data_IF_691795551951
#
_entry.id   IF_691795551951
#
_cell.length_a   1.000
_cell.length_b   1.000
_cell.length_c   1.000
_cell.angle_alpha   90.00
_cell.angle_beta   90.00
_cell.angle_gamma   90.00
#
_symmetry.space_group_name_H-M   'P 1'
#
loop_
_entity.id
_entity.type
_entity.pdbx_description
1 polymer ?
#
# COMPACT_ATOMS: atom_id res chain seq x y z
N UNK A 1 0.49 89.89 -24.42
CA UNK A 1 0.01 90.42 -23.15
C UNK A 1 -0.10 89.41 -22.13
N UNK A 2 0.07 89.47 -21.45
CA UNK A 2 0.49 88.87 -19.42
C UNK A 2 0.13 87.26 -19.46
N UNK A 3 1.45 86.47 -19.20
CA UNK A 3 2.05 85.59 -18.88
C UNK A 3 0.99 85.01 -17.82
N UNK A 4 0.21 83.87 -17.46
CA UNK A 4 0.24 83.67 -15.87
C UNK A 4 0.85 82.44 -15.81
N UNK A 5 1.41 82.24 -14.65
CA UNK A 5 2.44 80.79 -14.02
C UNK A 5 1.57 79.80 -13.44
N UNK A 6 1.24 78.48 -13.40
CA UNK A 6 0.54 77.98 -12.92
C UNK A 6 1.90 76.73 -12.41
N UNK A 7 1.61 76.85 -10.73
CA UNK A 7 3.06 76.48 -9.72
C UNK A 7 1.98 74.49 -10.03
N UNK A 8 3.07 74.01 -10.19
CA UNK A 8 2.63 72.23 -9.97
C UNK A 8 2.87 72.06 -8.52
N UNK A 9 1.76 71.05 -7.68
CA UNK A 9 2.57 70.27 -6.40
C UNK A 9 3.33 69.20 -6.72
N UNK A 10 4.43 69.10 -6.00
CA UNK A 10 5.13 68.21 -6.01
C UNK A 10 4.60 66.45 -5.50
N UNK A 11 4.48 65.55 -6.30
CA UNK A 11 3.74 64.46 -5.52
C UNK A 11 4.72 63.52 -5.40
N UNK A 12 4.85 63.27 -3.87
CA UNK A 12 5.56 61.80 -3.20
C UNK A 12 5.42 60.76 -4.00
N UNK A 13 6.75 60.25 -4.51
CA UNK A 13 6.39 58.51 -4.58
C UNK A 13 7.05 58.01 -3.48
N UNK A 14 6.04 57.56 -3.03
CA UNK A 14 6.33 56.43 -2.30
C UNK A 14 6.83 55.01 -2.60
N UNK A 15 7.85 54.78 -2.08
CA UNK A 15 8.56 53.97 -2.58
C UNK A 15 8.38 52.45 -1.39
N UNK A 16 7.41 51.51 -2.41
CA UNK A 16 6.98 50.43 -1.71
C UNK A 16 7.99 49.59 -2.20
N UNK A 17 8.74 49.04 -1.30
CA UNK A 17 9.46 48.10 -1.47
C UNK A 17 8.38 46.54 -0.89
N UNK A 18 8.35 45.82 -1.87
CA UNK A 18 7.56 44.74 -1.74
C UNK A 18 9.28 43.90 -1.53
N UNK A 19 9.29 43.21 -0.46
CA UNK A 19 10.24 42.18 0.14
C UNK A 19 9.21 40.80 -0.53
N UNK A 20 9.43 40.46 -1.53
CA UNK A 20 8.91 39.11 -1.66
C UNK A 20 10.04 37.67 -1.21
N UNK A 21 9.92 37.32 -0.07
CA UNK A 21 10.70 36.35 0.57
C UNK A 21 9.75 35.31 0.20
N UNK A 22 10.88 35.05 -1.15
CA UNK A 22 10.71 33.47 -1.38
C UNK A 22 11.57 32.62 -0.27
N UNK A 23 10.56 32.25 0.55
CA UNK A 23 11.40 30.98 1.64
C UNK A 23 10.82 29.59 0.72
N UNK A 24 11.52 29.23 0.09
CA UNK A 24 11.93 28.11 -0.51
C UNK A 24 12.47 27.00 0.73
N UNK A 25 11.83 26.94 1.58
CA UNK A 25 11.79 25.87 2.26
C UNK A 25 12.41 24.49 1.71
N UNK A 26 13.61 24.53 1.16
CA UNK A 26 14.38 23.16 0.53
C UNK A 26 14.24 22.61 1.87
N UNK A 27 12.98 21.12 2.08
CA UNK A 27 13.30 20.21 3.20
C UNK A 27 14.53 19.51 2.94
N UNK A 28 15.85 19.75 3.88
CA UNK A 28 16.52 18.77 4.17
C UNK A 28 16.00 17.41 3.98
N UNK A 29 16.31 16.65 3.01
CA UNK A 29 15.79 14.92 3.32
C UNK A 29 16.46 14.44 4.76
N UNK A 30 15.64 14.16 5.22
CA UNK A 30 16.30 13.00 6.55
C UNK A 30 16.58 12.00 6.54
N UNK A 31 18.17 11.95 6.90
CA UNK A 31 18.90 10.74 6.15
C UNK A 31 18.01 9.22 7.00
N UNK A 32 17.94 8.44 6.56
CA UNK A 32 17.90 7.16 7.29
C UNK A 32 18.95 6.62 7.39
N UNK A 33 19.14 5.38 8.66
CA UNK A 33 20.33 4.92 8.80
C UNK A 33 19.53 3.72 9.38
N UNK A 34 20.08 2.25 8.08
CA UNK A 34 19.53 0.92 8.56
C UNK A 34 20.42 0.87 9.47
N UNK A 35 19.83 0.15 10.70
CA UNK A 35 20.14 -0.68 11.68
C UNK A 35 20.41 -2.27 11.63
N UNK A 36 19.46 -2.67 10.76
CA UNK A 36 19.66 -4.43 10.19
C UNK A 36 18.97 -4.37 9.21
N UNK A 37 19.04 -5.55 7.91
CA UNK A 37 18.47 -6.10 7.47
C UNK A 37 18.43 -7.26 7.09
N UNK A 38 17.35 -8.30 6.72
CA UNK A 38 17.47 -9.99 7.17
C UNK A 38 16.18 -10.46 6.65
N UNK A 39 16.28 -11.86 6.04
CA UNK A 39 15.21 -12.65 6.12
C UNK A 39 14.41 -13.04 7.62
N UNK A 40 13.23 -12.51 7.68
CA UNK A 40 12.38 -12.99 9.22
C UNK A 40 11.72 -14.17 8.48
N UNK A 41 10.76 -15.04 7.21
CA UNK A 41 10.70 -15.77 7.19
C UNK A 41 11.41 -17.14 5.61
N UNK A 42 11.77 -17.86 5.89
CA UNK A 42 12.18 -18.64 4.42
C UNK A 42 11.81 -20.00 4.64
N UNK A 43 11.10 -20.27 3.57
CA UNK A 43 10.27 -21.57 3.49
C UNK A 43 11.28 -22.47 2.29
N UNK A 44 12.02 -23.30 2.40
CA UNK A 44 12.85 -24.12 1.59
C UNK A 44 11.99 -24.28 0.31
N UNK A 45 12.83 -24.39 -0.86
CA UNK A 45 11.91 -24.92 -2.55
C UNK A 45 10.86 -23.87 -2.19
N UNK A 46 10.04 -22.93 -2.03
CA UNK A 46 9.01 -22.08 -1.61
C UNK A 46 9.03 -20.24 -2.10
N UNK A 47 7.65 -20.07 -3.03
CA UNK A 47 7.48 -18.77 -3.09
C UNK A 47 6.65 -18.50 -2.10
N UNK A 48 7.39 -17.08 -1.36
CA UNK A 48 6.91 -16.29 -0.10
C UNK A 48 6.95 -15.07 -0.51
N UNK A 49 5.28 -13.99 -1.05
CA UNK A 49 5.39 -13.08 -1.24
C UNK A 49 4.31 -12.12 -0.53
N UNK A 50 3.79 -10.67 -0.74
CA UNK A 50 3.33 -9.59 -0.90
C UNK A 50 2.76 -9.09 0.44
N UNK A 51 3.96 -9.55 1.35
CA UNK A 51 3.77 -9.13 2.89
C UNK A 51 2.98 -7.73 3.12
N UNK A 52 2.13 -7.56 4.20
CA UNK A 52 1.53 -7.01 5.00
C UNK A 52 1.76 -7.13 6.71
N UNK A 53 2.55 -5.71 7.22
CA UNK A 53 3.07 -5.65 8.57
C UNK A 53 2.02 -4.45 9.75
N UNK A 54 1.35 -4.70 10.32
CA UNK A 54 0.61 -4.25 11.44
C UNK A 54 1.31 -4.56 12.78
N UNK A 55 1.50 -3.22 13.66
CA UNK A 55 1.80 -3.60 15.05
C UNK A 55 0.62 -3.00 15.90
N UNK A 56 0.25 -4.34 16.87
CA UNK A 56 -0.35 -4.26 17.81
C UNK A 56 -0.33 -3.27 18.86
N UNK A 57 -1.78 -2.99 19.43
CA UNK A 57 -1.14 -2.13 20.34
C UNK A 57 -0.30 -2.31 22.05
N UNK A 58 -0.56 -3.96 22.12
CA UNK A 58 0.36 -4.68 22.65
C UNK A 58 1.59 -4.72 22.77
N UNK A 59 2.58 -3.86 21.24
CA UNK A 59 3.80 -3.93 21.01
C UNK A 59 4.11 -4.88 19.96
N UNK A 60 3.52 -5.60 19.88
CA UNK A 60 2.89 -7.30 19.14
C UNK A 60 3.49 -6.99 17.65
N UNK A 61 4.08 -7.51 17.03
CA UNK A 61 4.31 -6.98 15.00
C UNK A 61 3.48 -8.15 14.62
N UNK A 62 3.16 -8.00 13.64
CA UNK A 62 2.37 -9.42 13.11
C UNK A 62 2.73 -9.02 11.50
N UNK A 63 3.47 -10.07 10.42
CA UNK A 63 3.09 -10.16 8.99
C UNK A 63 2.67 -11.46 8.72
N UNK A 64 1.27 -10.63 7.60
CA UNK A 64 0.69 -11.60 7.01
C UNK A 64 1.25 -11.86 5.42
N UNK A 65 1.65 -12.66 4.60
CA UNK A 65 2.29 -13.11 3.22
C UNK A 65 1.70 -14.04 2.66
N UNK A 66 1.50 -14.00 1.79
CA UNK A 66 1.05 -15.37 0.99
C UNK A 66 2.05 -16.53 0.34
N UNK A 67 1.91 -18.17 1.12
CA UNK A 67 3.11 -19.02 1.27
C UNK A 67 2.35 -20.09 0.55
N UNK A 68 2.69 -21.11 0.64
CA UNK A 68 2.84 -22.88 -0.15
C UNK A 68 2.82 -22.40 -1.62
N UNK A 69 3.65 -21.60 -1.72
CA UNK A 69 3.59 -21.02 -3.36
C UNK A 69 4.56 -22.48 -3.96
N UNK A 70 4.61 -22.80 -5.35
CA UNK A 70 5.56 -23.66 -6.05
C UNK A 70 6.08 -22.43 -7.11
N UNK A 71 5.56 -20.98 -7.06
CA UNK A 71 5.88 -19.97 -7.85
C UNK A 71 5.10 -18.53 -7.51
N UNK A 72 5.39 -17.50 -8.60
CA UNK A 72 4.41 -16.43 -8.24
C UNK A 72 2.57 -16.84 -7.87
N UNK A 73 2.43 -17.45 -9.03
CA UNK A 73 0.86 -18.13 -9.56
C UNK A 73 0.76 -19.28 -9.12
N UNK A 74 -0.38 -20.07 -8.49
CA UNK A 74 -0.03 -21.35 -7.76
C UNK A 74 -1.76 -21.36 -7.50
N UNK A 75 -2.19 -22.33 -7.57
CA UNK A 75 -3.30 -23.02 -7.06
C UNK A 75 -3.53 -23.23 -5.53
N UNK A 76 -2.49 -23.47 -5.09
CA UNK A 76 -2.40 -23.65 -3.67
C UNK A 76 -1.99 -22.72 -2.57
N UNK A 77 -1.49 -21.54 -3.19
CA UNK A 77 -1.64 -20.37 -2.30
C UNK A 77 -2.69 -19.84 -0.95
N UNK A 78 -2.07 -19.82 0.08
CA UNK A 78 -2.60 -19.17 1.28
C UNK A 78 -1.75 -18.68 1.90
N UNK A 79 -2.84 -18.01 2.98
CA UNK A 79 -1.90 -16.74 3.78
C UNK A 79 -2.08 -17.10 4.79
N UNK A 80 -0.56 -16.83 5.20
CA UNK A 80 0.34 -17.22 6.73
C UNK A 80 0.62 -16.20 7.67
N UNK A 81 0.66 -16.23 8.93
CA UNK A 81 1.11 -15.28 10.02
C UNK A 81 2.16 -15.45 10.64
N UNK A 82 3.51 -14.76 10.75
CA UNK A 82 4.29 -14.39 12.02
C UNK A 82 4.19 -13.58 13.08
N UNK A 83 4.79 -13.68 13.98
CA UNK A 83 4.33 -12.77 14.98
C UNK A 83 6.16 -12.42 15.65
N UNK A 84 6.52 -11.16 16.16
CA UNK A 84 7.51 -10.60 16.45
C UNK A 84 7.05 -10.20 17.89
N UNK A 85 7.40 -10.51 19.42
CA UNK A 85 7.33 -9.75 20.47
C UNK A 85 8.30 -8.98 21.17
N UNK A 86 9.12 -8.54 20.23
CA UNK A 86 10.62 -8.00 20.49
C UNK A 86 10.78 -6.87 19.82
N UNK A 87 10.33 -6.64 18.79
CA UNK A 87 10.39 -5.23 17.78
C UNK A 87 10.87 -5.71 16.56
N UNK A 88 10.90 -7.10 16.36
CA UNK A 88 11.13 -7.37 14.75
C UNK A 88 12.32 -8.53 15.01
N UNK A 89 13.24 -8.28 16.27
CA UNK A 89 14.61 -9.35 16.35
C UNK A 89 13.89 -10.94 16.35
N UNK A 90 13.21 -11.21 16.64
CA UNK A 90 12.85 -12.53 16.49
C UNK A 90 11.09 -12.69 16.23
N UNK A 91 11.02 -14.00 15.37
CA UNK A 91 9.33 -14.28 14.46
C UNK A 91 9.45 -15.40 15.20
N UNK A 92 8.40 -16.08 15.31
CA UNK A 92 7.31 -17.21 15.42
C UNK A 92 7.85 -18.16 13.64
N UNK A 93 7.35 -19.31 14.00
CA UNK A 93 7.17 -20.13 12.49
C UNK A 93 5.95 -19.49 12.00
N UNK A 94 5.76 -19.67 10.92
CA UNK A 94 4.11 -19.55 10.27
C UNK A 94 3.12 -20.14 10.95
N UNK A 95 2.01 -19.30 10.58
CA UNK A 95 0.71 -20.19 11.16
C UNK A 95 -0.13 -19.88 9.84
N UNK A 96 -0.91 -20.74 9.30
CA UNK A 96 -1.92 -20.70 8.16
C UNK A 96 -3.15 -20.12 8.89
N UNK A 97 -3.61 -18.78 8.27
CA UNK A 97 -4.84 -18.31 8.32
C UNK A 97 -5.94 -17.93 7.72
N UNK A 98 -5.85 -18.72 6.44
CA UNK A 98 -6.61 -18.65 5.17
C UNK A 98 -6.06 -19.70 4.39
N UNK A 99 -6.88 -20.22 3.50
CA UNK A 99 -6.48 -21.71 2.85
C UNK A 99 -7.35 -22.30 2.32
N UNK A 100 -7.76 -21.79 0.99
CA UNK A 100 -9.03 -21.88 0.47
C UNK A 100 -9.31 -23.04 -0.67
N UNK A 101 -10.19 -23.30 -1.78
CA UNK A 101 -9.58 -23.78 -3.03
C UNK A 101 -8.94 -23.46 -3.64
N UNK A 102 -8.56 -22.40 -3.79
CA UNK A 102 -8.24 -21.52 -4.82
C UNK A 102 -6.88 -20.82 -4.39
N UNK A 103 -6.35 -20.12 -5.98
CA UNK A 103 -5.08 -19.11 -5.10
C UNK A 103 -5.60 -18.10 -3.94
N UNK A 104 -5.07 -17.97 -2.97
CA UNK A 104 -5.58 -17.30 -2.13
C UNK A 104 -4.22 -16.47 -2.09
N UNK A 105 -4.33 -14.54 -2.12
CA UNK A 105 -3.19 -14.20 -1.89
C UNK A 105 -3.40 -12.56 -1.48
N UNK A 106 -2.04 -11.96 -1.78
CA UNK A 106 -2.22 -10.81 -1.26
C UNK A 106 -2.81 -9.94 -0.37
N UNK A 107 -2.84 -10.62 1.38
CA UNK A 107 -3.10 -10.26 2.47
C UNK A 107 -2.74 -8.75 3.08
N UNK A 108 -3.69 -7.93 2.88
CA UNK A 108 -3.67 -6.85 3.68
C UNK A 108 -4.02 -6.84 5.27
N UNK A 109 -3.14 -6.38 6.39
CA UNK A 109 -3.44 -6.24 7.51
C UNK A 109 -3.39 -5.71 8.40
N UNK A 110 -4.63 -5.13 8.97
CA UNK A 110 -4.78 -3.69 9.80
C UNK A 110 -5.10 -3.83 10.60
N UNK A 111 -4.83 -2.84 12.51
CA UNK A 111 -5.42 -2.74 13.68
C UNK A 111 -6.18 -1.87 13.51
N UNK A 112 -7.51 -2.25 14.03
CA UNK A 112 -9.08 -1.46 14.01
C UNK A 112 -8.94 -0.61 15.30
N UNK A 113 -10.00 0.38 15.04
CA UNK A 113 -10.05 1.79 16.24
C UNK A 113 -9.96 1.00 17.40
N UNK A 114 -11.07 -0.29 17.58
CA UNK A 114 -11.25 -1.04 18.75
C UNK A 114 -10.55 -1.73 19.43
N UNK A 115 -8.59 -2.23 18.26
CA UNK A 115 -7.44 -2.67 18.56
C UNK A 115 -8.08 -4.39 18.15
N UNK A 116 -8.90 -4.54 17.31
CA UNK A 116 -9.34 -5.99 16.75
C UNK A 116 -8.23 -5.86 15.66
N UNK A 117 -8.26 -6.89 15.27
CA UNK A 117 -7.23 -7.73 14.15
C UNK A 117 -8.18 -7.74 12.44
N UNK A 118 -8.13 -6.98 11.72
CA UNK A 118 -8.74 -7.54 9.86
C UNK A 118 -7.65 -8.07 9.22
N UNK A 119 -7.73 -9.05 8.70
CA UNK A 119 -7.30 -9.77 7.60
C UNK A 119 -8.01 -9.16 6.40
N UNK A 120 -7.46 -8.69 5.35
CA UNK A 120 -8.06 -9.44 4.05
C UNK A 120 -7.13 -9.74 2.80
N UNK A 121 -7.92 -10.67 1.67
CA UNK A 121 -7.10 -10.77 0.86
C UNK A 121 -8.17 -11.20 -0.39
N UNK A 122 -7.31 -11.85 -1.37
CA UNK A 122 -8.43 -11.82 -3.07
C UNK A 122 -7.77 -13.27 -3.15
N UNK A 123 -9.19 -13.99 -3.63
CA UNK A 123 -8.83 -15.09 -4.18
C UNK A 123 -9.08 -14.83 -5.58
N UNK A 124 -8.38 -16.00 -6.33
CA UNK A 124 -8.13 -16.18 -8.08
C UNK A 124 -7.93 -17.09 -8.85
N UNK A 125 -8.07 -17.00 -10.09
CA UNK A 125 -8.14 -18.54 -10.74
C UNK A 125 -6.99 -18.40 -12.20
N UNK A 126 -6.19 -17.20 -11.56
CA UNK A 126 -5.14 -16.43 -13.02
C UNK A 126 -4.26 -17.28 -13.22
N UNK A 127 -3.65 -18.91 -12.31
CA UNK A 127 -3.56 -20.17 -12.61
C UNK A 127 -3.91 -20.83 -13.97
N UNK A 128 -5.12 -20.54 -14.30
CA UNK A 128 -5.89 -21.24 -15.21
C UNK A 128 -5.88 -20.77 -16.62
N UNK A 129 -5.15 -19.46 -15.94
CA UNK A 129 -5.20 -18.29 -17.93
C UNK A 129 -3.84 -19.13 -18.36
N UNK A 130 -3.74 -19.09 -19.63
CA UNK A 130 -2.71 -19.67 -20.48
C UNK A 130 -1.65 -18.58 -20.03
N UNK A 131 -2.01 -17.16 -20.51
CA UNK A 131 -1.44 -16.09 -20.67
C UNK A 131 0.10 -15.91 -19.07
N UNK A 132 -0.84 -16.31 -18.17
CA UNK A 132 -0.03 -16.43 -17.03
C UNK A 132 0.66 -17.53 -16.49
N UNK A 133 0.23 -18.32 -16.51
CA UNK A 133 0.38 -19.94 -16.78
C UNK A 133 0.01 -21.08 -17.70
N UNK A 134 0.81 -21.64 -17.77
CA UNK A 134 0.48 -22.82 -18.79
C UNK A 134 0.98 -24.33 -18.48
N UNK A 135 0.78 -24.41 -16.73
CA UNK A 135 0.78 -25.89 -16.23
C UNK A 135 -0.39 -26.20 -15.95
N UNK A 136 -0.31 -27.62 -17.21
CA UNK A 136 -1.91 -28.29 -16.97
C UNK A 136 -2.31 -29.15 -16.00
N UNK A 137 -1.20 -29.19 -14.79
CA UNK A 137 -1.53 -29.89 -13.32
C UNK A 137 -2.94 -28.51 -12.80
N UNK A 138 -2.18 -27.59 -13.05
CA UNK A 138 -3.04 -26.26 -12.59
C UNK A 138 -4.40 -26.12 -13.10
N UNK A 139 -4.52 -26.28 -14.12
CA UNK A 139 -5.78 -26.48 -14.90
C UNK A 139 -6.66 -27.61 -14.95
N UNK A 140 -6.11 -28.98 -14.19
CA UNK A 140 -6.81 -30.12 -14.03
C UNK A 140 -6.84 -29.77 -12.47
N UNK A 141 -7.07 -29.16 -11.48
CA UNK A 141 -7.08 -28.63 -10.41
C UNK A 141 -7.68 -28.27 -10.41
N UNK A 142 -8.20 -26.81 -11.37
CA UNK A 142 -9.42 -26.31 -10.99
C UNK A 142 -10.43 -27.37 -11.82
N UNK A 143 -10.55 -27.82 -12.78
CA UNK A 143 -11.00 -28.47 -13.43
C UNK A 143 -11.98 -30.04 -12.86
N UNK A 144 -11.38 -30.47 -11.68
CA UNK A 144 -11.60 -30.74 -9.74
C UNK A 144 -12.68 -30.60 -9.45
N UNK A 145 -12.89 -29.21 -9.20
CA UNK A 145 -13.37 -28.43 -8.56
C UNK A 145 -15.23 -28.09 -8.61
N UNK A 146 -16.24 -28.21 -8.21
CA UNK A 146 -17.30 -27.73 -8.59
C UNK A 146 -17.34 -26.40 -8.91
N UNK A 147 -18.16 -26.11 -9.94
CA UNK A 147 -18.50 -24.37 -10.27
C UNK A 147 -18.84 -23.58 -9.16
N UNK A 148 -19.52 -24.38 -8.76
CA UNK A 148 -20.19 -23.37 -7.83
C UNK A 148 -19.69 -23.16 -6.34
N UNK A 149 -18.40 -24.16 -6.11
CA UNK A 149 -17.39 -23.80 -5.18
C UNK A 149 -16.53 -22.67 -5.73
N UNK A 150 -16.29 -23.12 -7.10
CA UNK A 150 -15.37 -21.71 -7.71
C UNK A 150 -15.99 -20.62 -7.42
N UNK A 151 -17.11 -20.54 -7.98
CA UNK A 151 -17.78 -19.32 -7.60
C UNK A 151 -17.95 -18.53 -6.46
N UNK A 152 -18.14 -19.15 -5.32
CA UNK A 152 -18.42 -19.02 -4.20
C UNK A 152 -17.02 -18.41 -3.70
N UNK A 153 -15.86 -19.43 -3.87
CA UNK A 153 -14.44 -18.62 -3.54
C UNK A 153 -13.72 -17.30 -4.26
N UNK A 154 -14.21 -17.35 -5.30
CA UNK A 154 -13.38 -16.43 -6.36
C UNK A 154 -13.63 -15.02 -5.38
N UNK A 155 -13.01 -14.04 -5.64
CA UNK A 155 -13.05 -12.50 -4.91
C UNK A 155 -12.18 -11.92 -4.01
N UNK A 156 -13.02 -11.22 -3.42
CA UNK A 156 -11.98 -10.62 -2.34
C UNK A 156 -12.72 -10.40 -0.61
N UNK A 157 -12.29 -10.80 0.06
CA UNK A 157 -12.41 -11.29 1.52
C UNK A 157 -11.89 -10.43 2.74
N UNK A 158 -12.66 -10.44 3.71
CA UNK A 158 -11.60 -10.14 4.92
C UNK A 158 -12.46 -11.03 6.03
N UNK A 159 -11.62 -11.25 7.00
CA UNK A 159 -11.96 -11.68 8.20
C UNK A 159 -11.27 -10.80 9.45
N UNK A 160 -12.16 -11.10 10.74
CA UNK A 160 -11.60 -10.10 12.12
C UNK A 160 -11.18 -11.17 12.89
N UNK A 161 -10.05 -10.72 13.84
CA UNK A 161 -10.11 -11.42 15.14
C UNK A 161 -10.09 -10.33 16.06
N UNK A 162 -10.46 -10.57 17.45
CA UNK A 162 -10.75 -10.26 18.63
C UNK A 162 -9.32 -10.49 19.31
N UNK A 163 -8.52 -11.51 19.06
CA UNK A 163 -7.68 -12.13 19.78
C UNK A 163 -5.92 -11.87 19.41
N UNK A 164 -5.93 -10.71 18.93
CA UNK A 164 -4.64 -10.52 18.07
C UNK A 164 -4.36 -11.23 16.97
N UNK A 165 -4.93 -11.87 16.14
CA UNK A 165 -4.47 -12.70 15.09
C UNK A 165 -5.15 -14.20 15.05
N UNK A 166 -5.58 -14.91 16.61
CA UNK A 166 -4.86 -16.29 17.30
C UNK A 166 -6.61 -16.92 17.03
N UNK A 167 -7.27 -15.75 16.63
CA UNK A 167 -8.83 -17.03 15.92
C UNK A 167 -9.12 -15.59 15.21
N UNK A 168 -9.89 -16.36 14.04
CA UNK A 168 -10.74 -15.77 13.06
C UNK A 168 -11.79 -16.09 13.05
N UNK A 169 -12.64 -14.64 12.63
CA UNK A 169 -14.12 -14.92 12.50
C UNK A 169 -14.51 -15.66 11.04
N UNK A 170 -15.23 -15.86 10.39
CA UNK A 170 -15.94 -16.57 8.95
C UNK A 170 -15.32 -15.61 7.93
N UNK A 171 -15.09 -15.23 6.92
CA UNK A 171 -14.78 -14.64 5.80
C UNK A 171 -16.31 -13.85 5.50
N UNK A 172 -16.03 -12.49 5.13
CA UNK A 172 -16.73 -11.90 4.49
C UNK A 172 -16.36 -11.04 3.03
N UNK A 173 -16.84 -10.81 2.52
CA UNK A 173 -16.91 -10.87 1.01
C UNK A 173 -16.98 -9.34 0.77
N UNK A 174 -16.30 -8.51 0.09
CA UNK A 174 -15.88 -7.59 -0.08
C UNK A 174 -15.73 -6.93 -1.31
N UNK A 175 -16.16 -5.48 -1.31
CA UNK A 175 -16.57 -4.97 -3.02
C UNK A 175 -15.28 -4.95 -3.53
N UNK A 176 -14.14 -4.63 -3.38
CA UNK A 176 -12.95 -4.76 -4.35
C UNK A 176 -11.78 -4.84 -2.98
N UNK A 177 -10.51 -4.84 -3.39
CA UNK A 177 -9.35 -5.99 -2.85
C UNK A 177 -8.20 -4.66 -3.31
N UNK A 178 -6.85 -4.90 -2.69
CA UNK A 178 -5.94 -4.15 -2.81
C UNK A 178 -4.94 -5.10 -1.72
N UNK A 179 -3.71 -5.26 -2.08
CA UNK A 179 -2.30 -5.74 -1.43
C UNK A 179 -2.71 -4.66 -0.09
N UNK A 180 -1.84 -4.72 0.89
CA UNK A 180 -1.87 -4.25 1.85
C UNK A 180 -3.38 -3.70 2.92
N UNK A 181 -4.39 -3.88 1.91
CA UNK A 181 -5.86 -3.74 2.79
C UNK A 181 -6.25 -2.49 2.86
N UNK A 182 -7.60 -2.23 3.79
CA UNK A 182 -8.14 -0.75 4.39
C UNK A 182 -7.53 -0.49 5.08
N UNK A 183 -8.11 1.02 5.53
CA UNK A 183 -7.83 1.58 6.46
C UNK A 183 -8.58 2.13 7.32
N UNK A 184 -8.46 1.85 8.80
CA UNK A 184 -9.39 2.64 9.74
C UNK A 184 -9.48 3.91 9.74
N UNK A 185 -10.83 4.81 9.43
CA UNK A 185 -10.78 6.21 9.33
C UNK A 185 -10.88 6.80 11.34
N UNK A 186 -10.96 8.27 11.33
CA UNK A 186 -10.77 9.03 12.75
C UNK A 186 -12.46 8.70 12.92
N UNK A 187 -13.33 8.95 11.76
CA UNK A 187 -14.59 8.39 12.38
C UNK A 187 -15.48 7.11 12.60
N UNK A 188 -14.37 5.99 12.69
CA UNK A 188 -14.39 4.47 12.94
C UNK A 188 -14.90 3.58 12.01
N UNK A 189 -14.85 5.06 10.62
CA UNK A 189 -15.25 3.35 9.33
C UNK A 189 -14.04 2.75 9.00
N UNK A 190 -14.03 2.14 8.07
CA UNK A 190 -12.79 1.33 7.23
C UNK A 190 -13.08 1.59 5.67
N UNK A 191 -12.09 2.38 5.06
CA UNK A 191 -12.08 2.82 3.96
C UNK A 191 -11.29 2.51 3.00
N UNK A 192 -11.61 1.74 1.45
CA UNK A 192 -10.41 0.95 0.75
C UNK A 192 -10.33 1.50 -0.45
N UNK A 193 -9.58 1.94 -0.96
CA UNK A 193 -9.36 1.99 -2.78
C UNK A 193 -9.29 0.55 -3.81
N UNK A 194 -9.76 0.08 -4.33
CA UNK A 194 -9.33 -0.89 -5.73
C UNK A 194 -10.62 -1.07 -6.92
N UNK A 195 -10.02 -2.07 -7.47
CA UNK A 195 -10.85 -1.87 -8.66
C UNK A 195 -11.81 -2.92 -8.26
N UNK A 196 -13.23 -2.41 -9.07
CA UNK A 196 -14.53 -3.14 -9.15
C UNK A 196 -14.31 -4.10 -10.23
N UNK A 197 -14.39 -5.63 -10.12
CA UNK A 197 -13.75 -6.93 -10.73
C UNK A 197 -15.31 -7.18 -10.96
N UNK A 198 -16.40 -7.37 -10.20
CA UNK A 198 -17.22 -8.23 -9.31
C UNK A 198 -18.08 -8.36 -11.08
N UNK A 199 -18.25 -7.67 -12.26
CA UNK A 199 -19.17 -8.10 -13.57
C UNK A 199 -17.95 -8.18 -14.31
N UNK A 200 -18.12 -9.38 -15.02
CA UNK A 200 -16.95 -8.87 -16.43
C UNK A 200 -18.25 -8.07 -17.52
N UNK A 201 -17.41 -7.47 -18.01
CA UNK A 201 -17.72 -6.41 -18.94
C UNK A 201 -18.58 -5.33 -18.92
N UNK A 202 -18.50 -5.17 -17.32
CA UNK A 202 -18.71 -3.99 -16.39
C UNK A 202 -17.71 -2.99 -16.40
N UNK A 203 -17.03 -2.03 -16.86
CA UNK A 203 -15.76 -1.36 -16.68
C UNK A 203 -14.88 -1.12 -15.44
N UNK A 204 -13.71 -1.53 -15.49
CA UNK A 204 -12.85 -1.46 -15.06
C UNK A 204 -12.66 -0.56 -13.68
N UNK A 205 -14.15 0.21 -13.02
CA UNK A 205 -13.99 1.29 -12.41
C UNK A 205 -12.93 1.08 -10.82
N UNK A 206 -12.30 2.15 -11.22
CA UNK A 206 -11.19 2.29 -9.85
C UNK A 206 -12.17 3.17 -8.61
N UNK A 207 -12.67 1.90 -7.40
CA UNK A 207 -13.51 2.52 -6.53
C UNK A 207 -12.68 2.82 -4.81
N UNK A 208 -14.15 3.72 -4.22
CA UNK A 208 -13.66 3.57 -2.91
C UNK A 208 -14.72 2.61 -1.92
N UNK A 209 -14.73 2.20 -1.28
CA UNK A 209 -15.51 1.19 -0.77
C UNK A 209 -15.00 1.61 0.91
N UNK A 210 -16.36 1.14 1.80
CA UNK A 210 -16.68 1.77 2.98
C UNK A 210 -17.41 0.21 3.60
N UNK A 211 -16.62 0.33 4.96
CA UNK A 211 -17.90 -0.50 5.80
C UNK A 211 -17.73 0.15 7.50
N UNK A 212 -18.83 0.26 7.91
CA UNK A 212 -18.88 1.00 8.83
C UNK A 212 -19.39 0.21 9.83
N UNK A 213 -19.40 -1.22 10.05
CA UNK A 213 -20.28 -1.93 11.10
C UNK A 213 -18.24 -2.24 11.39
N UNK A 214 -17.60 -2.37 11.57
CA UNK A 214 -16.63 -3.28 11.66
C UNK A 214 -15.55 -4.45 10.15
N UNK A 215 -16.23 -4.44 9.70
CA UNK A 215 -15.85 -5.15 8.10
C UNK A 215 -17.11 -6.10 8.08
N UNK A 216 -18.34 -6.04 8.67
CA UNK A 216 -19.68 -7.06 8.54
C UNK A 216 -20.27 -7.45 7.04
N UNK A 217 -20.30 -5.48 6.90
CA UNK A 217 -21.12 -5.14 5.66
C UNK A 217 -20.11 -4.52 4.85
N UNK A 218 -20.12 -4.30 3.37
CA UNK A 218 -19.01 -3.55 2.33
C UNK A 218 -20.08 -3.00 1.47
N UNK A 219 -19.91 -1.81 1.22
CA UNK A 219 -20.18 -0.75 0.21
C UNK A 219 -19.63 -0.20 -0.62
N UNK A 220 -19.85 0.32 -2.19
CA UNK A 220 -19.30 1.26 -2.93
C UNK A 220 -19.64 2.37 -2.75
N UNK A 221 -19.06 3.85 -2.11
CA UNK A 221 -19.00 5.13 -1.87
C UNK A 221 -18.70 5.93 -2.66
N UNK A 222 -17.88 5.59 -3.81
CA UNK A 222 -17.14 6.73 -4.55
C UNK A 222 -16.60 6.08 -5.42
N UNK A 223 -15.64 6.62 -6.17
CA UNK A 223 -14.91 6.29 -7.53
C UNK A 223 -14.11 7.26 -7.90
N UNK A 224 -12.52 6.80 -8.57
CA UNK A 224 -12.03 7.85 -8.92
C UNK A 224 -11.77 7.63 -10.43
N UNK A 225 -11.63 8.88 -11.22
CA UNK A 225 -11.51 9.59 -12.15
C UNK A 225 -9.98 9.45 -13.13
N UNK A 226 -9.49 8.88 -14.01
CA UNK A 226 -8.12 8.66 -14.62
C UNK A 226 -8.14 10.27 -15.35
N UNK A 227 -6.53 10.99 -16.01
CA UNK A 227 -7.15 11.91 -16.72
C UNK A 227 -7.07 10.78 -18.18
N UNK A 228 -7.08 12.24 -18.94
CA UNK A 228 -7.05 11.57 -20.46
C UNK A 228 -6.15 10.94 -20.74
N UNK A 229 -6.00 10.07 -21.75
CA UNK A 229 -5.20 8.86 -22.47
C UNK A 229 -4.78 7.83 -21.28
N UNK A 230 -5.24 7.85 -19.84
CA UNK A 230 -4.95 6.67 -19.38
C UNK A 230 -6.07 5.58 -18.81
N UNK A 231 -5.87 4.59 -19.12
CA UNK A 231 -6.99 3.62 -19.23
C UNK A 231 -6.93 2.92 -17.82
N UNK A 232 -7.76 3.16 -17.46
CA UNK A 232 -7.97 2.40 -15.58
C UNK A 232 -7.63 1.21 -15.34
N UNK A 233 -8.00 0.12 -17.10
CA UNK A 233 -7.17 -0.64 -16.65
C UNK A 233 -5.76 -1.33 -16.11
N UNK A 234 -4.95 0.04 -16.46
CA UNK A 234 -3.55 0.06 -16.70
C UNK A 234 -3.03 0.66 -14.49
N UNK A 235 -4.18 0.43 -14.26
CA UNK A 235 -4.17 0.59 -12.68
C UNK A 235 -4.48 -0.15 -11.76
N UNK A 236 -3.76 -0.48 -10.58
CA UNK A 236 -3.71 -1.48 -9.96
C UNK A 236 -2.96 -1.26 -8.54
N UNK A 237 -3.08 -2.18 -7.28
CA UNK A 237 -2.50 -2.19 -5.79
C UNK A 237 -2.78 -0.78 -5.03
N UNK A 238 -3.89 0.01 -5.34
CA UNK A 238 -3.64 1.46 -4.65
C UNK A 238 -3.43 1.28 -3.16
N UNK A 239 -3.30 2.00 -2.23
CA UNK A 239 -3.03 2.17 -0.66
C UNK A 239 -3.49 3.73 -0.19
N UNK A 240 -4.52 4.15 0.42
CA UNK A 240 -4.95 5.39 0.93
C UNK A 240 -4.17 5.42 2.82
N UNK A 241 -4.39 6.29 2.99
CA UNK A 241 -4.24 7.17 4.26
C UNK A 241 -5.46 8.20 4.27
N UNK A 242 -5.73 8.59 5.95
CA UNK A 242 -6.42 9.43 6.27
C UNK A 242 -5.07 10.76 6.89
N UNK A 243 -5.30 11.75 5.74
CA UNK A 243 -4.58 12.30 6.27
C UNK A 243 -4.97 13.38 7.35
N UNK A 244 -5.85 13.80 7.26
CA UNK A 244 -6.64 14.46 8.55
C UNK A 244 -8.18 14.19 8.62
N UNK A 245 -8.62 14.41 9.54
CA UNK A 245 -10.36 13.79 10.01
C UNK A 245 -11.04 14.38 8.27
N UNK A 246 -11.51 12.84 7.76
CA UNK A 246 -12.03 12.94 6.39
C UNK A 246 -11.85 13.11 4.94
N UNK A 247 -10.10 13.44 5.18
CA UNK A 247 -9.15 13.87 4.30
C UNK A 247 -8.22 12.48 3.98
N UNK A 248 -8.42 12.18 2.46
CA UNK A 248 -7.91 11.04 2.35
C UNK A 248 -7.08 11.22 1.11
N UNK A 249 -5.54 10.58 1.16
CA UNK A 249 -4.64 10.33 0.14
C UNK A 249 -4.66 8.83 -0.78
N UNK A 250 -4.73 8.79 -1.46
CA UNK A 250 -4.62 7.72 -2.31
C UNK A 250 -3.67 7.47 -3.32
N UNK A 251 -2.29 6.54 -3.27
CA UNK A 251 -1.68 6.18 -4.35
C UNK A 251 -2.31 5.13 -4.94
N UNK A 252 -1.79 4.88 -6.47
CA UNK A 252 -2.28 4.18 -7.63
C UNK A 252 -1.04 3.65 -7.94
N UNK A 253 -0.84 2.00 -8.64
CA UNK A 253 0.06 1.68 -9.17
C UNK A 253 -0.02 1.91 -10.50
N UNK A 254 0.58 2.28 -11.67
CA UNK A 254 0.27 2.75 -13.08
C UNK A 254 1.48 2.25 -13.54
N UNK A 255 0.51 0.93 -14.39
CA UNK A 255 1.85 -0.05 -15.19
C UNK A 255 2.19 0.71 -16.81
N UNK A 256 1.45 1.15 -17.45
CA UNK A 256 1.84 2.20 -18.47
C UNK A 256 3.13 3.29 -18.46
N UNK A 257 4.02 3.44 -19.25
CA UNK A 257 4.67 4.29 -19.16
C UNK A 257 6.29 3.76 -17.82
N UNK A 258 6.85 5.32 -17.23
CA UNK A 258 7.88 4.99 -16.71
C UNK A 258 7.83 4.97 -15.58
N UNK A 259 6.74 3.96 -15.06
CA UNK A 259 6.38 3.14 -13.57
C UNK A 259 6.31 4.20 -12.55
N UNK A 260 5.38 4.99 -12.55
CA UNK A 260 5.41 6.83 -11.78
C UNK A 260 4.24 5.92 -10.94
N UNK A 261 3.96 6.67 -9.60
CA UNK A 261 2.76 6.74 -8.71
C UNK A 261 1.37 7.18 -9.45
N UNK A 262 0.37 7.29 -9.29
CA UNK A 262 -0.57 8.24 -9.85
C UNK A 262 -1.21 8.38 -8.45
N UNK A 263 -1.20 9.54 -7.89
CA UNK A 263 -1.94 10.45 -6.63
C UNK A 263 -3.22 10.18 -7.31
N UNK A 264 -4.69 10.42 -5.96
CA UNK A 264 -5.58 11.30 -5.68
C UNK A 264 -6.06 11.77 -4.31
N UNK A 265 -6.92 12.64 -4.00
CA UNK A 265 -7.04 12.85 -2.98
C UNK A 265 -8.40 12.98 -2.72
N UNK A 266 -9.05 12.96 -1.64
CA UNK A 266 -10.62 13.19 -1.23
C UNK A 266 -10.79 13.86 0.11
N UNK A 267 -11.74 14.73 0.58
CA UNK A 267 -11.82 15.48 1.18
C UNK A 267 -13.50 15.53 1.82
N UNK A 268 -13.91 14.48 1.86
CA UNK A 268 -15.40 14.20 2.04
C UNK A 268 -15.28 12.50 2.11
N UNK A 269 -14.66 12.37 3.06
CA UNK A 269 -14.49 10.96 3.50
C UNK A 269 -14.47 9.49 2.50
N UNK A 270 -13.81 9.82 0.94
CA UNK A 270 -13.67 9.06 0.19
C UNK A 270 -15.13 8.82 -0.89
N UNK A 271 -16.25 9.61 -1.18
CA UNK A 271 -17.72 9.64 -1.62
C UNK A 271 -16.82 10.27 -2.66
N UNK A 272 -16.09 11.37 -2.98
CA UNK A 272 -15.71 12.26 -4.30
C UNK A 272 -14.37 12.16 -4.08
N UNK A 273 -13.45 12.07 -5.52
CA UNK A 273 -11.81 11.43 -5.73
C UNK A 273 -11.94 12.50 -6.73
N UNK A 274 -10.32 13.29 -6.22
CA UNK A 274 -10.04 14.40 -7.63
C UNK A 274 -9.26 13.22 -9.13
N UNK A 275 -9.28 13.92 -9.55
CA UNK A 275 -8.71 13.35 -11.21
C UNK A 275 -7.42 13.00 -10.95
N UNK A 276 -6.99 11.43 -10.77
CA UNK A 276 -5.66 11.12 -10.75
C UNK A 276 -4.73 11.56 -11.59
N UNK A 277 -3.46 12.45 -10.70
CA UNK A 277 -2.57 12.70 -11.25
C UNK A 277 -1.31 12.07 -10.76
N UNK A 278 0.01 12.37 -11.63
CA UNK A 278 1.29 12.05 -11.49
C UNK A 278 1.77 12.16 -10.61
N UNK A 279 2.59 11.44 -9.45
CA UNK A 279 3.30 12.02 -8.28
C UNK A 279 4.83 12.07 -8.59
N UNK A 280 5.62 12.37 -7.85
CA UNK A 280 7.03 12.58 -7.76
C UNK A 280 7.39 11.21 -7.62
N UNK A 281 6.75 10.09 -6.70
CA UNK A 281 7.39 9.45 -6.64
C UNK A 281 7.57 7.46 -7.53
N UNK A 282 8.44 7.09 -7.53
CA UNK A 282 8.83 6.20 -9.04
C UNK A 282 9.37 5.14 -7.65
N UNK A 283 7.78 4.20 -7.90
CA UNK A 283 7.89 2.37 -7.72
C UNK A 283 6.51 2.09 -7.33
N UNK A 284 6.55 0.57 -7.28
CA UNK A 284 5.31 0.08 -6.37
C UNK A 284 5.27 -1.07 -6.05
N UNK A 285 4.37 -1.79 -5.30
CA UNK A 285 2.91 -1.21 -5.48
C UNK A 285 3.37 0.18 -3.85
N UNK A 286 2.51 0.66 -3.58
CA UNK A 286 2.42 1.73 -2.66
C UNK A 286 1.85 1.28 -1.29
N UNK A 287 2.57 1.72 0.08
CA UNK A 287 2.08 1.38 1.39
C UNK A 287 1.91 3.45 2.13
N UNK A 288 1.01 3.48 2.62
CA UNK A 288 1.00 4.96 3.02
C UNK A 288 1.06 4.42 4.51
N UNK A 289 1.25 5.15 5.08
CA UNK A 289 1.53 5.10 6.71
C UNK A 289 1.83 6.59 6.90
N UNK A 290 0.31 6.91 8.07
CA UNK A 290 0.32 8.21 9.38
C UNK A 290 1.06 8.29 9.81
N UNK A 291 2.51 9.10 9.95
CA UNK A 291 3.33 8.91 11.63
C UNK A 291 2.94 9.63 12.52
N UNK A 292 2.94 9.03 13.65
CA UNK A 292 2.36 9.52 15.12
C UNK A 292 2.90 11.41 14.78
N UNK A 293 3.61 11.70 14.42
CA UNK A 293 3.95 13.21 14.39
C UNK A 293 2.97 13.59 12.97
N UNK A 294 2.17 12.74 12.56
CA UNK A 294 1.38 13.31 11.34
C UNK A 294 1.88 13.76 10.25
N UNK A 295 3.29 13.29 10.20
CA UNK A 295 3.72 12.93 8.69
C UNK A 295 3.38 11.53 8.02
N UNK A 296 3.14 11.81 6.39
CA UNK A 296 3.23 10.51 5.64
C UNK A 296 3.99 10.29 5.30
N UNK A 297 4.30 8.72 5.41
CA UNK A 297 5.14 8.29 4.97
C UNK A 297 4.88 7.25 3.65
N UNK A 298 5.41 7.26 2.72
CA UNK A 298 5.22 6.34 1.69
C UNK A 298 6.27 5.25 1.31
N UNK A 299 5.64 4.15 1.30
CA UNK A 299 6.68 2.81 0.92
C UNK A 299 6.65 2.69 -0.62
N UNK A 300 7.53 2.37 -1.11
CA UNK A 300 7.48 1.53 -2.53
C UNK A 300 8.77 0.78 -3.31
N UNK A 301 8.24 -0.36 -3.96
CA UNK A 301 9.33 -1.37 -4.12
C UNK A 301 9.91 -0.70 -5.52
N UNK A 302 11.14 -1.14 -5.73
CA UNK A 302 11.59 -0.35 -7.34
C UNK A 302 12.36 -1.66 -7.92
N UNK A 303 11.89 -2.40 -9.15
CA UNK A 303 12.17 -3.32 -10.24
C UNK A 303 13.14 -2.60 -11.56
N UNK A 304 14.26 -2.14 -11.40
CA UNK A 304 15.12 -1.02 -12.51
C UNK A 304 15.99 -1.97 -12.12
N UNK A 305 16.61 -2.52 -13.17
CA UNK A 305 18.18 -2.88 -13.48
C UNK A 305 19.40 -2.09 -12.94
N UNK A 306 19.71 -2.42 -11.79
CA UNK A 306 21.18 -1.05 -10.99
C UNK A 306 20.20 -0.35 -9.70
N UNK A 307 18.80 -0.19 -9.98
CA UNK A 307 18.43 0.60 -9.18
C UNK A 307 17.07 -0.25 -8.27
N UNK A 308 17.06 -1.39 -8.23
CA UNK A 308 16.28 -2.49 -7.62
C UNK A 308 16.58 -2.30 -6.06
N UNK A 309 15.38 -2.11 -5.15
CA UNK A 309 15.32 -1.71 -3.96
C UNK A 309 13.94 -1.73 -3.64
N UNK A 310 14.35 -1.31 -2.29
CA UNK A 310 12.98 -0.76 -1.39
C UNK A 310 12.91 0.50 -0.75
N UNK A 311 12.18 1.53 -1.07
CA UNK A 311 12.27 2.78 -0.57
C UNK A 311 11.69 3.39 0.17
N UNK A 312 11.28 4.78 0.71
CA UNK A 312 10.43 5.35 1.42
C UNK A 312 10.65 6.82 0.65
N UNK A 313 9.75 7.79 1.15
CA UNK A 313 9.69 9.25 0.96
C UNK A 313 8.43 9.71 2.20
N UNK A 314 8.68 10.67 2.53
CA UNK A 314 7.78 11.13 3.87
C UNK A 314 7.11 12.54 3.21
N UNK A 315 6.09 13.07 3.39
CA UNK A 315 5.68 14.26 3.25
C UNK A 315 5.17 15.01 4.62
N UNK A 316 5.73 16.21 4.85
CA UNK A 316 5.18 16.81 5.88
C UNK A 316 3.84 17.93 5.73
N UNK A 317 3.36 17.97 4.35
CA UNK A 317 2.11 18.75 3.98
C UNK A 317 0.94 17.79 3.37
N UNK A 318 0.92 16.86 3.92
CA UNK A 318 -0.39 16.03 3.89
C UNK A 318 0.11 15.11 2.52
N UNK A 319 0.58 15.12 1.45
CA UNK A 319 0.84 13.97 0.50
C UNK A 319 0.84 15.46 -0.62
N UNK A 320 1.10 16.62 -0.71
CA UNK A 320 1.23 17.24 -1.62
C UNK A 320 2.54 17.33 -1.97
N UNK A 321 3.42 17.59 -0.92
CA UNK A 321 5.11 17.32 -2.08
C UNK A 321 5.46 16.48 -1.16
N UNK A 322 6.33 15.66 -1.66
CA UNK A 322 7.27 14.42 -1.23
C UNK A 322 9.00 15.00 -1.07
N UNK A 323 9.35 14.44 0.00
CA UNK A 323 10.53 14.54 0.57
C UNK A 323 11.54 13.94 -0.76
N UNK A 324 12.93 13.97 -0.52
CA UNK A 324 13.36 12.84 -1.13
C UNK A 324 13.53 11.28 -0.83
N UNK A 325 13.19 10.35 -1.72
CA UNK A 325 13.17 9.11 -1.58
C UNK A 325 14.82 8.52 -0.96
N UNK A 326 14.50 7.88 -0.24
CA UNK A 326 15.49 7.28 0.93
C UNK A 326 15.77 5.38 0.39
N UNK A 327 16.40 5.07 0.60
CA UNK A 327 17.24 4.16 -0.02
C UNK A 327 16.68 2.61 1.43
N UNK A 328 16.16 1.89 1.75
CA UNK A 328 15.61 1.33 2.70
C UNK A 328 16.41 0.23 2.59
N UNK A 329 16.29 -0.58 1.16
CA UNK A 329 16.77 -1.75 0.92
C UNK A 329 17.21 -1.80 -0.67
N UNK A 330 18.60 -2.55 -0.85
CA UNK A 330 18.71 -3.09 -2.50
C UNK A 330 18.50 -4.30 -2.30
N UNK A 331 18.14 -4.96 -3.65
CA UNK A 331 18.14 -6.30 -4.05
C UNK A 331 19.08 -6.60 -4.94
N UNK A 332 20.09 -7.82 -4.83
CA UNK A 332 20.55 -8.31 -5.58
C UNK A 332 20.27 -9.42 -6.83
N UNK A 333 20.20 -8.63 -8.15
CA UNK A 333 20.12 -9.55 -9.32
C UNK A 333 18.51 -8.35 -10.01
N UNK A 334 18.42 -8.88 -11.43
CA UNK A 334 17.80 -8.72 -12.22
C UNK A 334 16.13 -9.27 -12.16
N UNK A 335 15.86 -9.53 -11.25
CA UNK A 335 14.52 -10.39 -10.55
C UNK A 335 13.54 -9.61 -10.06
N UNK A 336 12.46 -9.36 -11.28
CA UNK A 336 11.09 -9.00 -10.23
C UNK A 336 10.53 -9.35 -9.36
N UNK A 337 10.96 -10.59 -8.63
CA UNK A 337 10.19 -11.22 -7.79
C UNK A 337 10.60 -10.39 -6.23
N UNK A 338 10.21 -9.31 -6.01
CA UNK A 338 10.53 -8.69 -4.96
C UNK A 338 9.76 -7.60 -4.40
N UNK A 339 9.64 -6.61 -3.50
CA UNK A 339 8.80 -5.46 -3.55
C UNK A 339 7.74 -5.94 -2.65
N UNK A 340 6.57 -4.87 -2.61
CA UNK A 340 5.60 -5.05 -2.12
C UNK A 340 5.54 -4.43 -0.29
N UNK A 341 6.74 -3.04 0.19
CA UNK A 341 7.04 -3.00 0.83
C UNK A 341 6.22 -2.44 2.05
N UNK A 342 5.78 -2.88 3.30
CA UNK A 342 5.15 -2.19 4.70
C UNK A 342 5.89 -1.84 5.72
N UNK A 343 5.77 -0.44 5.92
CA UNK A 343 6.25 -0.34 6.86
C UNK A 343 5.43 -0.05 8.17
N UNK A 344 5.99 0.10 9.60
CA UNK A 344 5.84 -0.17 10.76
C UNK A 344 5.96 1.16 11.43
N UNK A 345 5.94 1.85 12.39
CA UNK A 345 6.32 2.89 13.17
C UNK A 345 6.68 2.09 14.97
N UNK A 346 7.74 1.64 14.80
CA UNK A 346 8.29 1.24 16.09
C UNK A 346 8.24 2.51 17.49
N UNK A 347 8.18 3.59 16.82
CA UNK A 347 8.98 4.78 18.27
C UNK A 347 10.02 5.20 18.15
N UNK A 348 9.96 6.19 18.72
CA UNK A 348 11.66 7.02 18.97
C UNK A 348 12.32 7.22 17.87
N UNK A 349 11.60 7.26 16.81
CA UNK A 349 12.40 7.38 15.53
C UNK A 349 12.99 6.03 14.67
N UNK A 350 12.36 5.07 15.22
CA UNK A 350 12.49 3.48 14.50
C UNK A 350 11.25 3.06 13.61
N UNK A 351 11.76 2.26 12.88
CA UNK A 351 10.45 1.80 11.80
C UNK A 351 10.84 0.39 11.39
N UNK A 352 10.12 -0.45 11.45
CA UNK A 352 10.75 -1.32 10.22
C UNK A 352 9.64 -1.45 9.11
N UNK A 353 10.29 -1.96 8.05
CA UNK A 353 10.04 -2.21 6.32
C UNK A 353 9.95 -3.65 6.17
N UNK A 354 9.26 -3.98 6.37
CA UNK A 354 8.74 -5.58 5.72
C UNK A 354 8.49 -5.80 4.27
N UNK A 355 9.34 -6.73 3.22
CA UNK A 355 8.72 -7.08 1.66
C UNK A 355 9.28 -8.03 1.45
N UNK A 356 8.96 -8.79 0.37
CA UNK A 356 9.43 -9.68 -0.53
C UNK A 356 10.47 -9.59 -1.42
N UNK A 357 12.03 -10.38 -1.62
CA UNK A 357 12.63 -10.32 -2.34
C UNK A 357 13.05 -12.27 -2.61
N UNK A 358 13.81 -12.32 -3.86
CA UNK A 358 14.94 -13.62 -4.09
C UNK A 358 15.48 -13.82 -3.15
N UNK A 359 15.74 -14.98 -2.62
CA UNK A 359 16.78 -15.95 -1.67
C UNK A 359 17.00 -17.02 -2.28
N UNK A 360 18.58 -17.28 -2.28
CA UNK A 360 19.10 -18.59 -2.79
C UNK A 360 18.22 -19.81 -2.01
N UNK A 361 18.28 -19.77 -0.67
CA UNK A 361 17.83 -20.77 0.05
C UNK A 361 16.26 -21.36 -0.44
N UNK A 362 15.50 -20.37 -1.13
CA UNK A 362 14.23 -20.71 -1.44
C UNK A 362 13.90 -19.88 -3.02
N UNK A 363 12.70 -19.76 -3.15
CA UNK A 363 12.06 -19.12 -4.61
C UNK A 363 11.94 -17.83 -4.10
N UNK A 364 11.52 -17.20 -2.93
CA UNK A 364 11.73 -16.15 -2.62
C UNK A 364 11.43 -15.91 -0.91
N UNK A 365 11.22 -15.32 0.16
CA UNK A 365 11.59 -15.05 1.44
C UNK A 365 11.14 -13.69 1.88
N UNK A 366 10.73 -13.59 2.81
CA UNK A 366 10.14 -12.30 4.06
C UNK A 366 11.28 -11.86 4.19
N UNK A 367 11.56 -10.58 4.18
CA UNK A 367 12.25 -9.72 4.60
C UNK A 367 11.91 -8.53 5.35
N UNK A 368 13.13 -7.90 5.98
CA UNK A 368 13.10 -7.25 6.66
C UNK A 368 14.10 -6.02 7.26
N UNK A 369 13.86 -4.45 6.91
CA UNK A 369 14.91 -4.04 7.21
C UNK A 369 14.45 -3.02 8.57
N UNK A 370 15.50 -2.85 9.37
CA UNK A 370 15.02 -2.07 10.85
C UNK A 370 16.13 -0.79 10.50
N UNK A 371 15.43 0.68 10.48
CA UNK A 371 15.58 1.81 10.04
C UNK A 371 15.38 2.94 11.26
N UNK A 372 16.41 4.01 10.93
CA UNK A 372 16.00 5.46 11.89
C UNK A 372 16.24 6.46 11.16
N UNK A 373 15.00 7.19 11.36
CA UNK A 373 15.15 8.43 11.01
C UNK A 373 16.53 9.44 11.55
N UNK A 374 17.30 10.15 11.03
CA UNK A 374 18.63 10.22 12.47
C UNK A 374 18.51 12.02 12.52
N UNK A 375 17.20 12.28 12.07
CA UNK A 375 17.42 14.09 12.77
C UNK A 375 15.80 13.96 12.45
N UNK A 376 15.16 14.89 13.50
CA UNK A 376 14.31 14.73 14.01
C UNK A 376 13.59 16.52 13.61
#
# INVERSE_FOLDING_TARGET
>A
MRSEAMTRPLSRLGVFCAAAGLYAACAAAEPARILWTRDICVEKDRYLGWPTAAKLPSGEILVAFSGDRSRHICPWGHEELIRSSDGGETWTKPEVVENGPLDDRDPGLVVLKDGRLMMTWMTSVAFADPVYCKSEDYRRHLEKLPPALVKASLGNFCKVSDDGGRTWSAPVRMKTGTPHGVIPTSDGRLVGLGRNLTEPGVGQDLVCQESSDGGRTWAIIGSCRTPEGISPGNLYEPHTVEVSPGCLLGLWRYRDGEKHLLQTESDDGGRTWSVLHESTLDGFPPHLLKLSDGRILASFGRRRKGDDGEFVAISSDGGRTWGRELVIARHAGDDDNCGYPTTVELGDGEFLTVYYHCCPEAKTSIAATKWQLTEK
#
